data_IF_782877403195
#
_entry.id   IF_782877403195
#
_cell.length_a   1.000
_cell.length_b   1.000
_cell.length_c   1.000
_cell.angle_alpha   90.00
_cell.angle_beta   90.00
_cell.angle_gamma   90.00
#
_symmetry.space_group_name_H-M   'P 1'
#
loop_
_entity.id
_entity.type
_entity.pdbx_description
1 polymer ?
#
# COMPACT_ATOMS: atom_id res chain seq x y z
N UNK A 1 -1.59 16.25 -9.99
CA UNK A 1 -0.83 15.85 -11.15
C UNK A 1 0.52 15.63 -10.10
N UNK A 2 0.73 14.32 -10.50
CA UNK A 2 1.66 13.32 -9.87
C UNK A 2 3.64 14.28 -9.69
N UNK A 3 3.95 13.57 -8.95
CA UNK A 3 5.56 14.16 -9.07
C UNK A 3 6.20 12.87 -10.59
N UNK A 4 5.79 12.41 -10.85
CA UNK A 4 5.85 11.64 -12.00
C UNK A 4 5.60 12.43 -13.42
N UNK A 5 3.80 13.17 -13.20
CA UNK A 5 3.76 13.50 -14.03
C UNK A 5 4.61 14.90 -14.46
N UNK A 6 4.91 16.10 -13.12
CA UNK A 6 5.91 17.17 -13.25
C UNK A 6 7.40 16.63 -13.83
N UNK A 7 8.12 15.22 -13.45
CA UNK A 7 9.24 15.09 -13.95
C UNK A 7 9.74 14.81 -15.61
N UNK A 8 8.24 13.63 -16.00
CA UNK A 8 7.77 13.88 -17.32
C UNK A 8 7.58 15.10 -18.17
N UNK A 9 7.03 16.34 -18.20
CA UNK A 9 7.04 17.65 -18.11
C UNK A 9 8.47 18.64 -17.94
N UNK A 10 9.30 18.01 -17.39
CA UNK A 10 10.49 18.61 -16.72
C UNK A 10 11.45 18.30 -18.33
N UNK A 11 11.37 16.57 -17.94
CA UNK A 11 11.82 16.25 -19.26
C UNK A 11 12.06 16.64 -20.69
N UNK A 12 10.61 16.79 -20.59
CA UNK A 12 10.41 16.93 -22.17
C UNK A 12 10.63 18.71 -22.39
N UNK A 13 10.72 19.33 -21.47
CA UNK A 13 11.45 21.07 -21.64
C UNK A 13 12.99 21.22 -21.66
N UNK A 14 13.89 20.15 -21.20
CA UNK A 14 15.02 19.56 -21.61
C UNK A 14 15.77 19.18 -22.91
N UNK A 15 14.56 18.46 -24.05
CA UNK A 15 15.31 18.32 -25.05
C UNK A 15 16.11 18.95 -25.73
N UNK A 16 15.70 20.11 -25.45
CA UNK A 16 15.93 21.09 -26.80
C UNK A 16 17.28 22.10 -26.46
N UNK A 17 18.40 21.13 -25.71
CA UNK A 17 19.46 22.06 -25.51
C UNK A 17 20.63 21.33 -24.95
N UNK A 18 21.68 21.03 -25.31
CA UNK A 18 22.76 20.38 -25.38
C UNK A 18 23.22 18.88 -24.67
N UNK A 19 23.43 17.97 -25.69
CA UNK A 19 23.84 16.83 -25.42
C UNK A 19 25.59 17.14 -25.29
N UNK A 20 25.83 16.87 -24.12
CA UNK A 20 27.01 16.87 -23.58
C UNK A 20 27.69 16.36 -22.43
N UNK A 21 28.26 15.04 -22.74
CA UNK A 21 29.14 14.69 -21.43
C UNK A 21 29.04 13.74 -20.80
N UNK A 22 29.28 12.29 -20.90
CA UNK A 22 29.76 11.56 -19.92
C UNK A 22 30.00 11.86 -18.15
N UNK A 23 29.33 11.56 -17.09
CA UNK A 23 29.74 11.47 -15.96
C UNK A 23 28.39 11.24 -15.20
N UNK A 24 28.67 10.00 -14.30
CA UNK A 24 27.04 9.18 -13.63
C UNK A 24 26.24 9.52 -13.89
N UNK A 25 25.46 8.46 -14.58
CA UNK A 25 23.59 9.00 -15.29
C UNK A 25 23.10 8.81 -13.85
N UNK A 26 22.25 10.36 -13.63
CA UNK A 26 21.73 10.41 -12.47
C UNK A 26 20.61 9.61 -12.44
N UNK A 27 20.11 9.43 -11.02
CA UNK A 27 18.76 8.35 -10.77
C UNK A 27 17.79 8.92 -11.30
N UNK A 28 16.84 8.74 -11.95
CA UNK A 28 15.77 8.66 -12.30
C UNK A 28 14.30 7.91 -11.52
N UNK A 29 13.00 8.85 -11.35
CA UNK A 29 11.95 7.68 -10.44
C UNK A 29 11.48 7.17 -11.49
N UNK A 30 11.46 6.86 -13.02
CA UNK A 30 11.42 6.00 -13.67
C UNK A 30 12.78 4.37 -13.98
N UNK A 31 13.63 4.86 -13.22
CA UNK A 31 15.13 3.95 -13.07
C UNK A 31 14.60 2.87 -12.08
N UNK A 32 13.96 3.78 -10.83
CA UNK A 32 13.38 3.43 -9.43
C UNK A 32 12.39 2.26 -9.75
N UNK A 33 11.08 2.87 -10.66
CA UNK A 33 10.10 1.98 -11.00
C UNK A 33 9.98 0.41 -11.86
N UNK A 34 10.97 1.06 -13.05
CA UNK A 34 11.62 -0.56 -13.85
C UNK A 34 11.90 -1.66 -13.13
N UNK A 35 13.04 -0.95 -12.07
CA UNK A 35 13.57 -1.80 -10.93
C UNK A 35 12.51 -2.74 -10.01
N UNK A 36 11.44 -1.87 -9.45
CA UNK A 36 10.26 -2.61 -8.72
C UNK A 36 9.92 -3.35 -9.44
N UNK A 37 9.69 -3.35 -10.79
CA UNK A 37 9.24 -4.14 -11.47
C UNK A 37 9.58 -5.75 -12.04
N UNK A 38 10.79 -5.32 -12.31
CA UNK A 38 12.12 -6.48 -12.24
C UNK A 38 11.99 -7.32 -10.82
N UNK A 39 12.12 -6.65 -9.97
CA UNK A 39 12.19 -7.64 -8.68
C UNK A 39 11.21 -8.41 -8.23
N UNK A 40 10.00 -7.23 -8.09
CA UNK A 40 8.46 -8.31 -8.12
C UNK A 40 8.41 -9.77 -9.01
N UNK A 41 8.77 -8.81 -10.17
CA UNK A 41 8.59 -10.74 -11.11
C UNK A 41 9.82 -11.51 -10.60
N UNK A 42 11.38 -11.64 -10.24
CA UNK A 42 11.93 -12.48 -10.34
C UNK A 42 11.69 -13.17 -8.87
N UNK A 43 10.80 -12.76 -7.44
CA UNK A 43 10.96 -13.05 -6.37
C UNK A 43 9.26 -13.50 -6.08
N UNK A 44 8.70 -13.29 -6.93
CA UNK A 44 7.14 -13.66 -6.97
C UNK A 44 6.83 -15.16 -6.90
N UNK A 45 6.51 -15.77 -5.93
CA UNK A 45 6.22 -17.20 -5.68
C UNK A 45 4.93 -18.16 -5.90
N UNK A 46 4.76 -18.65 -6.68
CA UNK A 46 3.89 -19.66 -6.94
C UNK A 46 3.41 -20.51 -5.51
N UNK A 47 1.99 -19.69 -4.61
CA UNK A 47 1.40 -20.25 -3.33
C UNK A 47 0.11 -21.27 -3.99
N UNK A 48 0.01 -22.56 -4.25
CA UNK A 48 -0.83 -23.13 -4.81
C UNK A 48 -1.32 -23.12 -6.23
N UNK A 49 -2.44 -23.48 -6.80
CA UNK A 49 -2.73 -23.96 -8.21
C UNK A 49 -3.19 -22.52 -9.02
N UNK A 50 -3.20 -21.48 -8.11
CA UNK A 50 -4.44 -20.38 -9.11
C UNK A 50 -3.36 -19.00 -8.59
N UNK A 51 -2.46 -19.09 -7.28
CA UNK A 51 -1.94 -18.30 -6.54
C UNK A 51 -0.80 -17.74 -6.55
N UNK A 52 -0.39 -16.57 -6.77
CA UNK A 52 1.27 -16.05 -6.95
C UNK A 52 1.61 -14.90 -6.44
N UNK A 53 2.29 -14.98 -4.77
CA UNK A 53 2.43 -14.31 -3.67
C UNK A 53 4.01 -13.73 -4.12
N UNK A 54 3.40 -12.09 -3.91
CA UNK A 54 4.93 -11.30 -4.57
C UNK A 54 5.33 -10.66 -3.15
N UNK A 55 6.40 -9.81 -2.60
CA UNK A 55 6.39 -9.36 -1.55
C UNK A 55 6.09 -8.05 -1.60
N UNK A 56 6.13 -7.52 -0.01
CA UNK A 56 5.43 -6.26 -0.36
C UNK A 56 5.44 -4.90 0.66
N UNK A 57 7.57 -5.83 0.78
CA UNK A 57 8.07 -4.32 1.32
C UNK A 57 9.60 -4.30 0.43
N UNK A 58 9.51 -3.08 -0.04
CA UNK A 58 10.77 -2.88 -0.96
C UNK A 58 11.99 -1.60 -0.43
N UNK A 59 12.99 -1.98 -0.36
CA UNK A 59 14.27 -0.98 0.36
C UNK A 59 15.09 -0.75 -0.65
N UNK A 60 15.19 0.56 -1.28
CA UNK A 60 16.64 0.78 -2.11
C UNK A 60 17.39 1.89 -1.04
N UNK A 61 18.46 1.21 -1.03
CA UNK A 61 19.87 1.28 -0.22
C UNK A 61 20.06 2.63 -1.53
N UNK A 62 20.85 3.62 -1.54
CA UNK A 62 20.63 4.88 -2.36
C UNK A 62 22.18 5.75 -1.57
N UNK A 63 23.19 6.15 -2.69
CA UNK A 63 24.18 6.70 -2.21
C UNK A 63 23.48 8.50 -1.79
N UNK A 64 24.30 8.82 -0.70
CA UNK A 64 23.85 10.10 -0.81
C UNK A 64 23.35 11.57 -1.09
N UNK A 65 23.89 11.47 -2.53
CA UNK A 65 23.74 12.37 -3.57
C UNK A 65 22.35 12.07 -4.16
N UNK A 66 21.95 11.07 -4.56
CA UNK A 66 20.61 10.60 -4.85
C UNK A 66 19.68 10.42 -4.09
N UNK A 67 19.63 10.41 -2.77
CA UNK A 67 19.00 10.02 -1.74
C UNK A 67 18.81 11.68 -0.86
N UNK A 68 19.71 12.89 -0.70
CA UNK A 68 19.27 13.72 -0.74
C UNK A 68 18.40 14.28 -1.87
N UNK A 69 18.64 14.13 -2.77
CA UNK A 69 17.95 14.46 -4.16
C UNK A 69 16.57 14.14 -3.86
N UNK A 70 16.09 12.42 -3.48
CA UNK A 70 15.27 11.88 -3.59
C UNK A 70 14.18 12.88 -2.30
N UNK A 71 15.27 13.26 -1.27
CA UNK A 71 14.52 14.14 -0.03
C UNK A 71 13.70 14.87 -0.77
N UNK A 72 14.39 16.04 -1.57
CA UNK A 72 14.26 17.26 -2.34
C UNK A 72 12.94 16.92 -2.84
N UNK A 73 12.68 16.03 -3.33
CA UNK A 73 11.40 16.04 -4.21
C UNK A 73 10.04 15.41 -3.10
N UNK A 74 10.44 15.10 -2.24
CA UNK A 74 9.45 14.16 -1.09
C UNK A 74 9.41 12.92 -1.20
N UNK A 75 10.49 11.90 -0.25
CA UNK A 75 10.59 10.58 -0.46
C UNK A 75 9.10 9.74 -0.42
N UNK A 76 8.21 10.83 0.86
CA UNK A 76 7.40 9.98 0.83
C UNK A 76 6.10 9.63 -0.23
N UNK A 77 5.99 11.03 -0.63
CA UNK A 77 5.53 10.72 -2.18
C UNK A 77 5.78 10.24 -2.92
N UNK A 78 6.67 9.97 -3.28
CA UNK A 78 7.63 9.22 -3.95
C UNK A 78 7.43 8.03 -3.88
N UNK A 79 7.54 7.50 -2.88
CA UNK A 79 7.09 6.10 -2.28
C UNK A 79 6.13 5.56 -2.29
N UNK A 80 4.71 6.21 -1.74
CA UNK A 80 3.89 6.22 -2.63
C UNK A 80 3.30 5.66 -3.54
N UNK A 81 3.95 6.61 -4.71
CA UNK A 81 3.51 6.97 -5.91
C UNK A 81 3.87 5.59 -7.03
N UNK A 82 5.50 5.09 -6.33
CA UNK A 82 6.30 3.98 -6.68
C UNK A 82 5.74 2.63 -6.45
N UNK A 83 4.80 2.89 -5.20
CA UNK A 83 3.78 1.81 -4.42
C UNK A 83 2.54 1.53 -5.14
N UNK A 84 1.89 2.17 -5.19
CA UNK A 84 0.40 2.73 -6.40
C UNK A 84 0.87 1.95 -7.26
N UNK A 85 1.71 2.48 -8.47
CA UNK A 85 2.11 2.13 -9.61
C UNK A 85 2.51 0.44 -9.96
N UNK A 86 3.62 0.38 -8.59
CA UNK A 86 3.93 -1.67 -8.66
C UNK A 86 2.63 -2.50 -8.30
N UNK A 87 1.34 -1.39 -7.59
CA UNK A 87 0.56 -2.56 -6.82
C UNK A 87 -0.83 -2.81 -8.40
N UNK A 88 -0.47 -1.77 -9.39
CA UNK A 88 -1.45 -1.79 -10.10
C UNK A 88 -0.53 -2.67 -11.61
N UNK A 89 0.48 -2.94 -11.68
CA UNK A 89 1.24 -3.69 -11.88
C UNK A 89 1.34 -5.33 -11.84
N UNK A 90 1.10 -5.22 -9.81
CA UNK A 90 0.71 -6.89 -9.95
C UNK A 90 -0.58 -7.35 -10.13
N UNK A 91 -1.50 -6.80 -10.16
CA UNK A 91 -2.56 -6.73 -10.47
C UNK A 91 -3.24 -7.00 -11.93
N UNK A 92 -2.32 -6.59 -12.59
CA UNK A 92 -2.11 -6.70 -13.89
C UNK A 92 -1.58 -8.18 -14.54
N UNK A 93 0.10 -8.64 -13.35
CA UNK A 93 -0.07 -9.75 -13.67
C UNK A 93 -0.53 -10.95 -12.26
N UNK A 94 -1.46 -10.69 -11.56
CA UNK A 94 -2.38 -11.68 -11.02
C UNK A 94 -1.49 -11.85 -9.88
N UNK A 95 -0.60 -11.15 -9.69
CA UNK A 95 0.30 -11.17 -7.88
C UNK A 95 -0.62 -10.37 -7.02
N UNK A 96 -0.46 -11.74 -5.77
CA UNK A 96 -1.43 -10.84 -5.12
C UNK A 96 -0.23 -10.92 -3.50
N UNK A 97 -0.17 -9.46 -2.77
CA UNK A 97 0.44 -9.31 -1.68
C UNK A 97 -0.28 -9.64 0.23
N UNK A 98 0.48 -10.04 0.79
CA UNK A 98 0.25 -10.67 1.99
C UNK A 98 0.31 -9.34 3.21
N UNK A 99 0.56 -8.17 2.66
CA UNK A 99 0.27 -6.76 3.29
C UNK A 99 0.14 -5.70 2.67
N UNK A 100 0.34 -4.39 2.71
CA UNK A 100 0.47 -3.35 2.41
C UNK A 100 1.75 -3.40 1.91
N UNK A 101 1.43 -2.83 0.38
CA UNK A 101 2.82 -2.25 -0.60
C UNK A 101 3.47 -1.13 0.02
N UNK A 102 5.00 -0.89 0.58
CA UNK A 102 5.45 0.08 1.05
C UNK A 102 6.93 0.12 0.25
N UNK A 103 7.56 1.02 0.35
CA UNK A 103 8.68 1.39 -0.45
C UNK A 103 9.71 2.33 0.96
N UNK A 104 10.80 1.96 0.66
CA UNK A 104 11.35 2.93 1.76
C UNK A 104 12.99 2.93 1.23
N UNK A 105 13.44 4.22 0.98
CA UNK A 105 14.39 4.89 0.84
C UNK A 105 15.63 4.65 2.13
N UNK A 106 16.86 4.35 1.82
CA UNK A 106 17.36 4.55 3.15
C UNK A 106 18.92 5.12 2.22
N UNK A 107 19.86 5.60 3.00
CA UNK A 107 21.30 5.99 2.62
C UNK A 107 21.83 5.00 2.76
N UNK A 108 23.05 4.94 1.80
CA UNK A 108 24.47 4.09 1.70
C UNK A 108 25.16 5.03 1.13
N UNK A 109 26.01 5.13 2.69
CA UNK A 109 27.48 5.76 2.40
C UNK A 109 28.16 4.94 1.13
N UNK A 110 28.41 3.49 1.09
CA UNK A 110 29.23 2.92 -0.09
C UNK A 110 29.18 2.82 -1.05
N UNK A 111 27.75 3.52 -1.55
CA UNK A 111 27.18 3.70 -2.83
C UNK A 111 27.97 5.06 -3.56
N UNK A 112 28.10 4.48 -4.74
CA UNK A 112 28.08 5.72 -6.13
C UNK A 112 27.33 6.26 -6.42
N UNK A 113 27.16 7.61 -6.70
CA UNK A 113 26.11 8.03 -7.21
C UNK A 113 25.48 7.45 -8.73
N UNK A 114 24.57 6.91 -8.39
CA UNK A 114 23.63 6.72 -10.06
C UNK A 114 23.33 4.99 -9.68
N UNK A 115 24.07 4.63 -8.52
CA UNK A 115 23.66 3.32 -7.99
C UNK A 115 23.00 2.94 -6.99
N UNK A 116 22.31 1.79 -6.73
CA UNK A 116 21.49 1.50 -5.73
C UNK A 116 21.15 0.17 -5.56
N UNK A 117 21.03 -0.30 -4.83
CA UNK A 117 20.26 -1.48 -4.05
C UNK A 117 18.89 -1.72 -3.80
N UNK A 118 18.24 -2.98 -3.94
CA UNK A 118 17.12 -3.00 -4.07
C UNK A 118 16.85 -3.83 -3.25
N UNK A 119 15.99 -4.36 -2.14
CA UNK A 119 15.78 -5.90 -1.16
C UNK A 119 14.26 -5.54 -1.59
N UNK A 120 14.17 -7.00 -1.35
CA UNK A 120 12.26 -6.93 -1.11
C UNK A 120 11.78 -8.34 -0.06
N UNK A 121 10.93 -8.12 0.54
CA UNK A 121 10.56 -8.82 1.25
C UNK A 121 9.11 -8.87 1.58
N UNK A 122 8.57 -9.99 2.10
CA UNK A 122 7.12 -10.51 2.67
C UNK A 122 6.47 -10.50 3.70
N UNK A 123 6.48 -9.07 4.17
CA UNK A 123 6.20 -8.69 5.48
C UNK A 123 4.40 -8.90 5.77
N UNK A 124 3.98 -9.68 6.84
CA UNK A 124 2.34 -9.63 6.54
C UNK A 124 1.93 -8.46 7.23
N UNK A 125 1.20 -8.04 6.61
CA UNK A 125 -0.09 -7.07 6.77
C UNK A 125 -0.90 -7.21 8.37
N UNK A 126 -0.94 -6.06 8.78
CA UNK A 126 -2.29 -6.05 10.06
C UNK A 126 -3.76 -6.49 9.73
N UNK A 127 -3.78 -7.22 8.57
CA UNK A 127 -5.16 -7.53 8.07
C UNK A 127 -4.42 -8.77 7.12
N UNK A 128 -5.23 -9.96 7.42
CA UNK A 128 -4.66 -11.06 6.37
C UNK A 128 -6.45 -11.18 5.87
N UNK A 129 -5.97 -11.77 4.71
CA UNK A 129 -7.66 -12.81 3.42
C UNK A 129 -7.24 -13.80 4.57
N UNK A 130 -9.13 -13.82 4.62
CA UNK A 130 -9.41 -15.49 5.94
C UNK A 130 -9.05 -16.92 4.74
N UNK A 131 -7.92 -17.38 5.29
CA UNK A 131 -7.78 -18.60 4.37
C UNK A 131 -8.36 -19.80 5.15
N UNK A 132 -9.21 -20.83 4.51
CA UNK A 132 -9.73 -22.26 5.09
C UNK A 132 -8.57 -22.90 6.37
N UNK A 133 -7.56 -22.37 6.58
CA UNK A 133 -6.66 -22.92 7.51
C UNK A 133 -6.29 -21.57 8.38
N UNK A 134 -6.31 -20.65 8.59
CA UNK A 134 -6.75 -19.14 9.49
C UNK A 134 -7.51 -19.33 10.53
N UNK A 135 -8.08 -20.04 11.41
CA UNK A 135 -9.15 -19.78 12.41
C UNK A 135 -8.21 -19.72 13.70
N UNK A 136 -8.12 -18.33 13.88
CA UNK A 136 -8.48 -17.95 15.51
C UNK A 136 -9.64 -17.26 15.80
N UNK A 137 -10.17 -18.22 16.22
CA UNK A 137 -11.76 -18.47 16.62
C UNK A 137 -12.43 -17.05 17.14
N UNK A 138 -11.53 -16.18 17.64
CA UNK A 138 -11.58 -14.85 18.31
C UNK A 138 -11.46 -13.95 17.87
N UNK A 139 -10.92 -13.56 17.00
CA UNK A 139 -10.39 -12.32 15.77
C UNK A 139 -11.45 -11.98 15.04
N UNK A 140 -11.73 -10.74 15.57
CA UNK A 140 -12.57 -9.74 14.64
C UNK A 140 -12.14 -9.72 12.81
N UNK A 141 -13.21 -9.89 11.95
CA UNK A 141 -13.24 -10.08 10.60
C UNK A 141 -13.97 -8.98 10.06
N UNK A 142 -13.36 -8.26 9.10
CA UNK A 142 -14.12 -7.47 8.04
C UNK A 142 -14.57 -8.18 7.02
N UNK A 143 -15.50 -8.19 6.15
CA UNK A 143 -15.72 -8.47 5.17
C UNK A 143 -15.86 -7.28 3.57
N UNK A 144 -15.03 -7.19 2.61
CA UNK A 144 -15.00 -6.36 2.30
C UNK A 144 -14.90 -6.78 0.65
N UNK A 145 -16.27 -6.33 -0.38
CA UNK A 145 -16.62 -6.93 -1.71
C UNK A 145 -16.29 -8.61 -1.61
N UNK A 146 -16.71 -9.19 -0.38
CA UNK A 146 -17.18 -10.21 -0.91
C UNK A 146 -15.78 -11.13 -0.15
N UNK A 147 -14.82 -10.54 0.12
CA UNK A 147 -13.32 -10.65 0.67
C UNK A 147 -13.55 -10.70 2.24
N UNK A 148 -12.97 -11.83 3.07
CA UNK A 148 -12.93 -11.34 4.50
C UNK A 148 -11.79 -11.31 4.79
N UNK A 149 -10.94 -10.49 5.93
CA UNK A 149 -10.13 -10.12 6.36
C UNK A 149 -9.77 -10.35 7.59
N UNK A 150 -9.43 -11.21 7.71
CA UNK A 150 -8.91 -11.28 9.89
C UNK A 150 -8.22 -10.26 10.63
N UNK A 151 -8.55 -9.65 11.44
CA UNK A 151 -7.74 -8.63 12.03
C UNK A 151 -6.60 -8.76 12.64
N UNK A 152 -5.50 -8.77 12.60
CA UNK A 152 -4.41 -9.26 13.44
C UNK A 152 -3.96 -8.59 14.42
N UNK A 153 -3.83 -7.42 13.99
CA UNK A 153 -3.24 -6.40 14.99
C UNK A 153 -4.26 -5.09 15.46
N UNK A 154 -3.43 -4.71 17.13
CA UNK A 154 -4.49 -3.71 17.14
C UNK A 154 -5.21 -2.27 16.32
N UNK A 155 -4.15 -2.15 15.24
CA UNK A 155 -4.84 -1.58 14.49
C UNK A 155 -4.87 -1.95 12.89
N UNK A 156 -5.62 -1.35 11.96
CA UNK A 156 -5.85 -1.68 10.47
C UNK A 156 -6.12 -0.49 9.77
N UNK A 157 -5.39 -0.19 8.84
CA UNK A 157 -5.83 0.89 8.08
C UNK A 157 -6.28 0.28 6.82
N UNK A 158 -7.35 1.09 6.32
CA UNK A 158 -8.06 1.09 4.73
C UNK A 158 -8.02 2.43 3.94
N UNK A 159 -7.71 2.10 3.03
CA UNK A 159 -8.29 3.31 1.71
C UNK A 159 -7.85 3.01 0.92
N UNK A 160 -7.89 3.52 -0.53
CA UNK A 160 -7.52 2.99 -1.87
C UNK A 160 -6.04 3.42 -1.89
N UNK A 161 -4.74 3.89 -0.91
CA UNK A 161 -3.93 3.77 -1.27
C UNK A 161 -3.23 2.44 -0.82
N UNK A 162 -1.94 2.30 -1.89
CA UNK A 162 -1.16 0.76 -1.63
C UNK A 162 -0.73 0.38 0.03
N UNK A 163 -0.42 1.53 0.72
CA UNK A 163 0.02 1.98 1.87
C UNK A 163 -1.10 1.31 2.84
N UNK A 164 -2.16 0.72 2.69
CA UNK A 164 -2.96 0.52 2.81
C UNK A 164 -3.11 -1.13 3.52
N UNK A 165 -3.34 -1.43 4.84
CA UNK A 165 -3.47 -2.97 5.03
C UNK A 165 -5.06 -3.45 4.36
N UNK A 166 -6.14 -2.99 3.90
CA UNK A 166 -6.78 -3.45 3.21
C UNK A 166 -7.36 -1.89 1.89
N UNK A 167 -6.53 -2.47 0.64
CA UNK A 167 -6.89 -1.46 -0.28
C UNK A 167 -8.54 -1.89 -0.99
N UNK A 168 -9.01 -0.98 -1.29
CA UNK A 168 -10.17 -0.59 -1.93
C UNK A 168 -9.93 0.03 -3.15
N UNK A 169 -10.55 -0.42 -4.22
CA UNK A 169 -10.23 -0.15 -5.42
C UNK A 169 -11.66 0.71 -5.94
N UNK A 170 -11.98 2.02 -5.26
CA UNK A 170 -13.25 2.62 -4.72
C UNK A 170 -12.49 4.18 -5.03
N UNK A 171 -12.73 5.18 -5.99
CA UNK A 171 -12.29 6.49 -6.69
C UNK A 171 -13.11 7.48 -4.97
N UNK A 172 -14.39 7.00 -4.81
CA UNK A 172 -14.84 7.73 -3.66
C UNK A 172 -14.34 7.39 -2.25
N UNK A 173 -12.90 6.81 -2.20
CA UNK A 173 -12.33 6.53 -0.84
C UNK A 173 -11.12 7.36 -1.02
N UNK A 174 -10.61 7.78 0.25
CA UNK A 174 -9.19 8.32 0.48
C UNK A 174 -8.40 7.55 0.28
N UNK A 175 -6.71 8.03 0.42
CA UNK A 175 -5.69 7.04 0.18
C UNK A 175 -5.64 6.38 1.39
N UNK A 176 -5.46 7.38 2.62
CA UNK A 176 -6.14 6.41 3.88
C UNK A 176 -7.31 7.02 4.84
N UNK A 177 -8.29 6.63 4.64
CA UNK A 177 -9.91 6.27 4.80
C UNK A 177 -9.72 6.28 6.44
N UNK A 178 -10.07 5.01 6.97
CA UNK A 178 -10.44 4.87 8.06
C UNK A 178 -9.82 3.54 8.78
N UNK A 179 -9.27 3.78 9.60
CA UNK A 179 -8.88 3.29 11.22
C UNK A 179 -9.92 1.99 11.72
N UNK A 180 -9.37 1.10 11.89
CA UNK A 180 -10.58 0.04 12.81
C UNK A 180 -9.22 -0.09 13.89
N UNK A 181 -9.72 0.31 15.08
CA UNK A 181 -8.59 0.11 16.27
C UNK A 181 -8.90 -0.84 17.09
N UNK A 182 -8.50 -1.54 17.46
CA UNK A 182 -8.99 -3.06 18.66
C UNK A 182 -8.38 -2.69 19.91
N UNK A 183 -9.25 -2.59 21.07
CA UNK A 183 -9.00 -1.83 22.22
C UNK A 183 -9.67 -2.77 23.22
N UNK A 184 -9.20 -2.80 24.40
CA UNK A 184 -9.69 -3.57 25.78
C UNK A 184 -11.13 -2.89 25.40
N UNK A 185 -11.79 -2.17 25.54
CA UNK A 185 -12.97 -1.65 25.23
C UNK A 185 -14.12 -2.11 23.93
N UNK A 186 -13.40 -2.49 22.74
CA UNK A 186 -14.04 -2.91 21.92
C UNK A 186 -13.22 -2.42 20.21
N UNK A 187 -13.61 -2.45 19.60
CA UNK A 187 -13.19 -2.40 18.44
C UNK A 187 -13.93 -0.75 17.76
N UNK A 188 -13.14 0.15 17.24
CA UNK A 188 -13.49 1.28 16.62
C UNK A 188 -13.37 1.56 15.77
N UNK A 189 -13.95 1.83 14.42
CA UNK A 189 -13.72 2.90 13.32
C UNK A 189 -13.68 4.05 13.50
N UNK A 190 -12.77 4.86 13.09
CA UNK A 190 -12.33 5.84 12.88
C UNK A 190 -12.07 6.64 11.50
N UNK A 191 -12.72 7.61 11.26
CA UNK A 191 -12.32 8.51 9.97
C UNK A 191 -11.00 9.26 10.10
N UNK A 192 -10.32 9.02 9.02
CA UNK A 192 -8.84 9.70 9.29
C UNK A 192 -8.54 11.04 8.29
N UNK A 193 -10.32 12.14 8.35
CA UNK A 193 -10.21 12.85 7.80
C UNK A 193 -10.28 12.85 6.13
N UNK A 194 -11.37 11.93 5.90
CA UNK A 194 -11.67 11.61 4.42
C UNK A 194 -12.39 11.94 4.17
N UNK A 195 -12.16 12.40 2.30
CA UNK A 195 -12.97 13.40 1.40
C UNK A 195 -14.47 13.29 1.82
N UNK A 196 -14.96 11.63 1.71
CA UNK A 196 -16.37 11.51 1.24
C UNK A 196 -17.00 11.80 3.15
N UNK A 197 -16.33 11.29 3.99
CA UNK A 197 -16.72 10.98 5.41
C UNK A 197 -16.84 9.08 5.28
N UNK A 198 -17.10 8.93 6.91
CA UNK A 198 -16.65 7.36 6.95
C UNK A 198 -18.77 7.56 7.62
N UNK A 199 -19.52 6.12 7.32
CA UNK A 199 -20.89 5.86 7.83
C UNK A 199 -20.69 4.72 8.46
N UNK A 200 -21.41 4.80 9.59
CA UNK A 200 -22.09 3.44 9.96
C UNK A 200 -23.69 3.29 10.42
N UNK A 201 -24.03 1.97 9.96
CA UNK A 201 -25.50 1.91 10.12
C UNK A 201 -25.92 3.15 9.43
N UNK A 202 -25.56 3.75 8.14
CA UNK A 202 -26.13 5.36 7.50
C UNK A 202 -25.29 6.23 8.02
N UNK A 203 -25.14 6.32 9.18
CA UNK A 203 -25.17 7.43 9.92
C UNK A 203 -23.47 8.30 9.99
N UNK A 204 -22.99 9.42 9.53
CA UNK A 204 -21.57 9.85 9.12
C UNK A 204 -21.18 9.89 10.51
N UNK A 205 -19.89 9.11 11.22
CA UNK A 205 -19.30 9.60 12.38
C UNK A 205 -17.87 10.19 12.05
N UNK A 206 -17.05 10.62 13.00
CA UNK A 206 -15.58 10.78 12.92
C UNK A 206 -15.11 9.82 13.76
N UNK A 207 -15.44 8.70 14.22
CA UNK A 207 -15.19 7.65 14.87
C UNK A 207 -16.83 6.68 15.76
N UNK A 208 -16.59 5.51 15.72
CA UNK A 208 -17.72 5.21 15.92
C UNK A 208 -17.14 3.46 16.53
N UNK A 209 -17.88 3.10 18.64
CA UNK A 209 -17.36 1.29 18.37
C UNK A 209 -18.79 0.91 17.69
N UNK A 210 -17.52 -0.46 16.92
CA UNK A 210 -18.53 -1.32 16.23
C UNK A 210 -19.17 -2.45 17.32
N UNK A 211 -20.57 -2.81 16.36
CA UNK A 211 -21.19 -3.87 17.43
C UNK A 211 -20.79 -4.98 16.17
N UNK A 212 -21.18 -6.55 16.36
CA UNK A 212 -21.23 -7.57 15.84
C UNK A 212 -22.53 -7.26 14.63
N UNK A 213 -21.93 -7.63 13.20
CA UNK A 213 -23.00 -6.88 12.35
C UNK A 213 -23.24 -5.96 11.84
N UNK A 214 -22.38 -5.07 12.18
CA UNK A 214 -22.65 -3.05 11.81
C UNK A 214 -22.00 -3.36 10.04
N UNK A 215 -22.63 -2.17 9.52
CA UNK A 215 -22.20 -2.08 8.49
C UNK A 215 -21.24 -0.46 8.61
N UNK A 216 -20.38 -0.49 7.59
CA UNK A 216 -19.14 0.39 7.46
C UNK A 216 -19.73 0.69 6.03
N UNK A 217 -19.78 2.11 5.59
CA UNK A 217 -19.57 2.36 4.41
C UNK A 217 -18.87 3.16 4.47
N UNK A 218 -17.74 3.40 3.51
CA UNK A 218 -16.75 4.47 2.70
C UNK A 218 -16.74 4.36 1.31
N UNK A 219 -17.01 5.91 0.72
CA UNK A 219 -17.17 5.96 -0.68
C UNK A 219 -18.38 4.90 -1.41
N UNK A 220 -18.39 4.14 -2.43
CA UNK A 220 -19.55 3.02 -2.82
C UNK A 220 -19.45 1.79 -2.00
N UNK A 221 -18.15 1.85 -1.42
CA UNK A 221 -18.35 0.60 -0.55
C UNK A 221 -18.61 -0.17 0.67
N UNK A 222 -19.33 -0.75 1.02
CA UNK A 222 -19.87 -1.57 2.25
C UNK A 222 -18.75 -2.24 2.54
N UNK A 223 -18.52 -2.77 3.82
CA UNK A 223 -17.37 -3.18 5.07
C UNK A 223 -19.09 -3.71 6.28
N UNK A 224 -18.77 -4.95 6.26
CA UNK A 224 -19.56 -5.54 7.03
C UNK A 224 -18.63 -5.70 8.55
N UNK A 225 -18.67 -6.04 9.46
CA UNK A 225 -18.30 -6.07 10.23
C UNK A 225 -18.43 -7.31 11.79
N UNK A 226 -17.60 -8.37 11.69
CA UNK A 226 -18.14 -9.10 12.98
C UNK A 226 -17.06 -9.51 13.82
N UNK A 227 -17.34 -9.84 15.21
CA UNK A 227 -17.06 -9.85 16.34
C UNK A 227 -15.73 -10.62 16.23
N UNK A 228 -16.22 -11.47 15.69
CA UNK A 228 -15.30 -13.36 15.64
C UNK A 228 -15.60 -13.64 14.24
N UNK A 229 -14.98 -14.53 13.69
CA UNK A 229 -15.27 -15.56 12.52
C UNK A 229 -16.10 -16.51 12.69
N UNK A 230 -16.75 -16.69 13.89
CA UNK A 230 -17.87 -17.69 13.72
C UNK A 230 -19.14 -17.26 14.19
N UNK A 231 -19.39 -15.70 13.72
CA UNK A 231 -20.37 -14.84 13.90
C UNK A 231 -21.15 -15.16 13.04
N UNK A 232 -20.90 -16.36 11.77
CA UNK A 232 -21.60 -16.63 10.37
C UNK A 232 -22.49 -17.41 9.87
N UNK A 233 -23.10 -17.59 10.80
CA UNK A 233 -24.71 -19.11 10.84
C UNK A 233 -25.36 -18.19 10.72
#
# INVERSE_FOLDING_TARGET
MSVLDRFEKSVEGAVNGVFAKFGSKDLQPVDLSSALEREIDAEAMPVGRDRTVAPNEYRFKLSTPDFDRIEAWGSETLANELADNLTEYAKSQHYVFVGPVVVIFEEDLDLSKGNFNLASESVQGNAVPVTTDTQTEDSPVLEVNGNQYLLTKDKTMIGRGSGCDIVIDDPGISRKHLEIDITDNGVIARDLGSTNGTYVEGHQVPAATLLDGNTITIGRTRILYWASAQAQE
#
